data_IF_210077456740
#
_entry.id   IF_210077456740
#
_cell.length_a   1.000
_cell.length_b   1.000
_cell.length_c   1.000
_cell.angle_alpha   90.00
_cell.angle_beta   90.00
_cell.angle_gamma   90.00
#
_symmetry.space_group_name_H-M   'P 1'
#
loop_
_entity.id
_entity.type
_entity.pdbx_description
1 polymer ?
#
# COMPACT_ATOMS: atom_id res chain seq x y z
N UNK A 1 -2.89 37.43 -33.68
CA UNK A 1 -2.05 36.43 -32.83
C UNK A 1 -2.90 36.44 -31.35
N UNK A 2 -3.63 34.81 -31.16
CA UNK A 2 -4.56 34.45 -30.13
C UNK A 2 -3.93 33.28 -29.87
N UNK A 3 -2.97 33.07 -28.89
CA UNK A 3 -2.40 31.95 -28.19
C UNK A 3 -3.68 30.77 -27.64
N UNK A 4 -3.45 29.31 -27.91
CA UNK A 4 -4.58 28.80 -27.17
C UNK A 4 -4.48 28.38 -26.19
N UNK A 5 -4.63 28.87 -25.14
CA UNK A 5 -5.29 28.42 -23.82
C UNK A 5 -5.59 26.63 -23.86
N UNK A 6 -4.95 25.91 -24.45
CA UNK A 6 -5.11 24.43 -24.20
C UNK A 6 -4.23 24.16 -23.36
N UNK A 7 -4.14 24.19 -22.15
CA UNK A 7 -3.69 23.85 -20.63
C UNK A 7 -4.45 24.07 -20.07
N UNK A 8 -5.88 23.73 -20.00
CA UNK A 8 -7.29 23.26 -19.27
C UNK A 8 -7.15 21.60 -18.55
N UNK A 9 -6.82 22.06 -17.23
CA UNK A 9 -7.15 20.50 -16.58
C UNK A 9 -7.62 19.99 -16.55
N UNK A 10 -7.81 18.91 -17.42
CA UNK A 10 -9.01 17.72 -17.45
C UNK A 10 -8.52 16.20 -17.52
N UNK A 11 -7.78 16.33 -16.57
CA UNK A 11 -7.51 14.51 -16.49
C UNK A 11 -7.34 14.44 -15.19
N UNK A 12 -7.49 15.52 -13.69
CA UNK A 12 -8.07 14.52 -12.70
C UNK A 12 -10.06 14.47 -12.51
N UNK A 13 -10.04 13.13 -12.76
CA UNK A 13 -11.25 12.78 -12.42
C UNK A 13 -11.27 11.84 -11.45
N UNK A 14 -11.43 10.65 -10.21
CA UNK A 14 -11.12 9.81 -9.48
C UNK A 14 -11.46 9.11 -9.21
N UNK A 15 -10.80 7.78 -9.04
CA UNK A 15 -11.51 6.62 -9.15
C UNK A 15 -11.50 5.57 -10.65
N UNK A 16 -10.43 5.46 -11.07
CA UNK A 16 -10.50 4.61 -12.07
C UNK A 16 -10.39 3.12 -11.53
N UNK A 17 -11.07 2.71 -11.13
CA UNK A 17 -11.14 0.88 -10.71
C UNK A 17 -11.05 -0.08 -11.77
N UNK A 18 -9.74 0.51 -12.43
CA UNK A 18 -9.10 -0.90 -13.38
C UNK A 18 -8.13 -1.38 -12.50
N UNK A 19 -8.43 -3.07 -12.27
CA UNK A 19 -7.41 -3.97 -11.49
C UNK A 19 -6.21 -3.79 -12.32
N UNK A 20 -4.97 -3.33 -11.11
CA UNK A 20 -3.98 -2.71 -11.82
C UNK A 20 -3.15 -3.85 -12.71
N UNK A 21 -2.17 -3.60 -13.97
CA UNK A 21 -1.72 -5.08 -14.56
C UNK A 21 -0.95 -6.04 -13.68
N UNK A 22 -0.99 -6.74 -14.13
CA UNK A 22 -0.53 -8.41 -13.32
C UNK A 22 0.46 -8.21 -12.64
N UNK A 23 1.54 -7.71 -13.35
CA UNK A 23 2.66 -7.39 -13.23
C UNK A 23 2.77 -5.94 -11.89
N UNK A 24 1.53 -4.97 -11.82
CA UNK A 24 2.25 -4.27 -10.45
C UNK A 24 0.79 -4.88 -9.68
N UNK A 25 0.78 -5.58 -9.75
CA UNK A 25 -0.58 -6.42 -8.80
C UNK A 25 0.27 -7.60 -8.08
N UNK A 26 0.96 -8.60 -8.51
CA UNK A 26 2.24 -8.97 -8.45
C UNK A 26 3.08 -7.96 -7.46
N UNK A 27 3.67 -6.97 -7.98
CA UNK A 27 4.68 -6.12 -6.89
C UNK A 27 4.02 -5.49 -5.83
N UNK A 28 2.81 -5.24 -5.76
CA UNK A 28 2.06 -5.38 -4.61
C UNK A 28 2.08 -5.86 -3.54
N UNK A 29 1.38 -7.17 -3.97
CA UNK A 29 2.05 -8.37 -2.97
C UNK A 29 3.13 -8.51 -2.71
N UNK A 30 4.26 -8.64 -3.35
CA UNK A 30 5.68 -8.87 -2.90
C UNK A 30 5.97 -7.72 -1.95
N UNK A 31 5.52 -6.53 -2.08
CA UNK A 31 5.75 -5.54 -1.48
C UNK A 31 4.95 -5.29 0.17
N UNK A 32 3.84 -5.79 0.03
CA UNK A 32 3.06 -6.42 1.40
C UNK A 32 3.50 -7.08 1.95
N UNK A 33 4.17 -8.52 1.32
CA UNK A 33 4.87 -9.51 2.03
C UNK A 33 5.94 -8.51 2.81
N UNK A 34 7.02 -8.26 1.93
CA UNK A 34 8.21 -7.27 2.48
C UNK A 34 8.03 -6.42 3.74
N UNK A 35 6.85 -5.60 3.60
CA UNK A 35 6.62 -4.63 4.97
C UNK A 35 6.24 -5.91 6.49
N UNK A 36 5.15 -6.67 5.72
CA UNK A 36 5.03 -7.70 6.96
C UNK A 36 5.86 -8.35 7.82
N UNK A 37 6.92 -8.63 6.66
CA UNK A 37 7.94 -9.46 7.22
C UNK A 37 8.88 -8.28 8.28
N UNK A 38 8.93 -7.22 7.55
CA UNK A 38 9.56 -6.20 8.46
C UNK A 38 8.86 -5.69 9.66
N UNK A 39 7.80 -5.29 9.89
CA UNK A 39 6.73 -5.54 10.73
C UNK A 39 7.01 -6.28 11.68
N UNK A 40 6.89 -7.90 11.44
CA UNK A 40 7.04 -8.94 12.76
C UNK A 40 8.53 -8.79 12.93
N UNK A 41 9.64 -8.25 12.26
CA UNK A 41 11.05 -8.00 13.53
C UNK A 41 11.56 -6.63 14.10
N UNK A 42 10.47 -5.91 13.70
CA UNK A 42 10.23 -4.73 14.60
C UNK A 42 9.36 -4.87 15.77
N UNK A 43 8.33 -6.12 15.83
CA UNK A 43 7.59 -6.05 16.85
C UNK A 43 8.38 -7.04 17.65
N UNK A 44 9.68 -8.25 17.43
CA UNK A 44 10.44 -9.02 18.34
C UNK A 44 11.63 -7.66 19.03
N UNK A 45 12.16 -6.62 18.12
CA UNK A 45 13.07 -5.68 18.22
C UNK A 45 12.06 -4.46 19.90
N UNK A 46 10.41 -4.73 19.74
CA UNK A 46 9.86 -4.19 20.82
C UNK A 46 9.48 -2.24 20.21
N UNK A 47 10.04 -2.28 19.03
CA UNK A 47 9.65 -1.14 18.27
C UNK A 47 8.62 -1.10 17.65
N UNK A 48 7.84 -0.50 18.42
CA UNK A 48 6.21 -0.90 18.18
C UNK A 48 5.89 0.06 17.40
N UNK A 49 5.68 1.49 17.55
CA UNK A 49 5.51 2.49 16.57
C UNK A 49 6.04 2.34 14.94
N UNK A 50 7.22 2.17 14.81
CA UNK A 50 7.86 1.44 13.72
C UNK A 50 7.31 0.18 12.94
N UNK A 51 6.99 -0.84 13.85
CA UNK A 51 6.10 -2.17 13.55
C UNK A 51 4.94 -1.80 13.00
N UNK A 52 4.58 -0.89 13.57
CA UNK A 52 2.79 -0.58 13.32
C UNK A 52 2.49 0.32 11.66
N UNK A 53 3.57 0.64 11.73
CA UNK A 53 3.85 1.42 10.24
C UNK A 53 4.01 0.53 9.37
N UNK A 54 4.93 0.00 9.22
CA UNK A 54 5.15 -1.02 8.38
C UNK A 54 3.93 -1.92 8.17
N UNK A 55 2.92 -2.54 8.85
CA UNK A 55 1.96 -3.05 8.71
C UNK A 55 1.05 -2.27 7.87
N UNK A 56 0.89 -1.26 8.66
CA UNK A 56 0.06 -0.22 7.87
C UNK A 56 0.16 -0.15 6.43
N UNK A 57 1.40 -0.12 6.26
CA UNK A 57 1.73 0.01 4.44
C UNK A 57 1.57 -1.02 4.25
N UNK A 58 1.86 -2.53 4.97
CA UNK A 58 1.16 -3.67 4.21
C UNK A 58 0.00 -3.89 3.78
N UNK A 59 -1.12 -3.04 4.51
CA UNK A 59 -2.42 -3.55 4.09
C UNK A 59 -2.83 -2.21 3.25
N UNK A 60 -2.34 -1.40 3.06
CA UNK A 60 -2.18 -0.66 1.95
C UNK A 60 -1.89 -1.03 0.52
N UNK A 61 -0.82 -1.56 0.54
CA UNK A 61 -0.67 -1.66 -0.78
C UNK A 61 -1.20 -3.32 -1.47
N UNK A 62 -1.34 -4.32 -1.01
CA UNK A 62 -2.15 -5.09 -1.22
C UNK A 62 -3.18 -5.40 -0.27
N UNK A 63 -4.53 -5.08 -0.06
CA UNK A 63 -5.71 -5.37 1.22
C UNK A 63 -6.49 -6.30 0.96
N UNK A 64 -6.44 -7.09 -0.12
CA UNK A 64 -6.82 -8.44 -0.37
C UNK A 64 -5.62 -9.58 0.12
N UNK A 65 -4.34 -9.24 0.17
CA UNK A 65 -3.60 -10.40 0.28
C UNK A 65 -3.70 -10.54 1.83
N UNK A 66 -2.95 -12.06 1.60
CA UNK A 66 -2.93 -12.94 2.80
C UNK A 66 -1.43 -11.69 4.32
N UNK A 67 -0.85 -11.78 3.35
CA UNK A 67 -0.02 -10.18 4.12
C UNK A 67 -0.63 -9.46 4.75
N UNK A 68 -1.78 -8.69 4.32
CA UNK A 68 -2.70 -7.94 5.11
C UNK A 68 -3.47 -8.25 5.94
N UNK A 69 -3.84 -9.35 5.57
CA UNK A 69 -4.89 -10.23 6.38
C UNK A 69 -4.26 -10.35 8.03
N UNK A 70 -2.62 -10.85 7.78
CA UNK A 70 -1.98 -11.18 8.88
C UNK A 70 -1.20 -9.83 9.53
N UNK A 71 -1.62 -8.90 9.06
CA UNK A 71 -1.07 -7.91 9.41
C UNK A 71 -1.99 -6.71 9.88
N UNK A 72 -3.05 -6.91 10.11
CA UNK A 72 -4.33 -6.69 10.50
C UNK A 72 -4.86 -7.33 11.86
N UNK A 73 -4.40 -8.65 11.52
CA UNK A 73 -4.49 -9.27 12.62
C UNK A 73 -2.86 -9.20 14.15
N UNK A 74 -2.32 -8.76 13.37
CA UNK A 74 -1.00 -8.72 14.19
C UNK A 74 -1.28 -6.78 15.09
N UNK A 75 -2.13 -6.11 14.59
CA UNK A 75 -2.21 -4.44 14.61
C UNK A 75 -3.60 -5.15 15.66
N UNK A 76 -4.16 -5.97 16.21
CA UNK A 76 -5.85 -6.11 16.95
C UNK A 76 -4.97 -6.84 17.80
N UNK A 77 -3.57 -7.43 18.07
CA UNK A 77 -2.82 -7.92 18.82
C UNK A 77 -1.79 -7.72 20.35
N UNK A 78 -2.28 -5.97 19.94
CA UNK A 78 -1.11 -5.69 20.18
C UNK A 78 -1.70 -4.40 21.56
#
# INVERSE_FOLDING_TARGET
>A
LAVPAALDRAAVGPGGNAPPAPDEQAYQVAQADACLALGRVLLRLDRRDAARAALERAIREAPQSDAAAQARELLERR
#
